data_IF_010076400012
#
_entry.id   IF_010076400012
#
_cell.length_a   1.000
_cell.length_b   1.000
_cell.length_c   1.000
_cell.angle_alpha   90.00
_cell.angle_beta   90.00
_cell.angle_gamma   90.00
#
_symmetry.space_group_name_H-M   'P 1'
#
loop_
_entity.id
_entity.type
_entity.pdbx_description
1 polymer ?
#
# COMPACT_ATOMS: atom_id res chain seq x y z
N UNK A 1 -27.03 -15.77 3.41
CA UNK A 1 -27.67 -15.10 2.99
C UNK A 1 -26.42 -14.70 2.21
N UNK A 2 -27.21 -14.16 0.96
CA UNK A 2 -26.23 -14.02 0.13
C UNK A 2 -25.66 -12.85 -0.45
N UNK A 3 -24.50 -12.94 -0.18
CA UNK A 3 -23.59 -11.63 -0.59
C UNK A 3 -23.28 -11.68 -2.31
N UNK A 4 -24.52 -10.41 -2.52
CA UNK A 4 -23.84 -9.54 -4.10
C UNK A 4 -21.97 -9.22 -3.55
N UNK A 5 -21.54 -10.21 -4.04
CA UNK A 5 -20.48 -9.74 -4.41
C UNK A 5 -20.12 -8.47 -5.56
N UNK A 6 -20.07 -7.48 -5.23
CA UNK A 6 -19.89 -6.33 -6.17
C UNK A 6 -18.51 -6.84 -6.89
N UNK A 7 -18.31 -7.11 -7.65
CA UNK A 7 -16.96 -8.04 -8.18
C UNK A 7 -15.82 -7.31 -7.97
N UNK A 8 -15.53 -6.20 -7.84
CA UNK A 8 -14.40 -5.15 -7.06
C UNK A 8 -13.68 -5.38 -5.83
N UNK A 9 -12.79 -6.36 -5.65
CA UNK A 9 -12.25 -6.40 -4.40
C UNK A 9 -10.49 -5.43 -3.93
N UNK A 10 -10.37 -4.82 -3.20
CA UNK A 10 -8.74 -4.21 -3.09
C UNK A 10 -7.51 -5.47 -3.20
N UNK A 11 -6.58 -5.52 -4.02
CA UNK A 11 -5.86 -6.44 -3.67
C UNK A 11 -4.65 -5.52 -3.50
N UNK A 12 -3.15 -5.66 -3.12
CA UNK A 12 -2.22 -5.32 -2.48
C UNK A 12 -1.41 -6.12 -3.86
N UNK A 13 -0.35 -5.00 -4.37
CA UNK A 13 0.58 -4.95 -5.49
C UNK A 13 1.44 -4.95 -4.91
N UNK A 14 2.76 -5.72 -4.71
CA UNK A 14 4.54 -5.76 -4.64
C UNK A 14 4.88 -5.73 -5.87
N UNK A 15 5.46 -4.00 -5.74
CA UNK A 15 6.20 -3.48 -6.65
C UNK A 15 7.70 -3.61 -6.93
N UNK A 16 8.55 -2.95 -7.40
CA UNK A 16 10.20 -2.68 -7.08
C UNK A 16 9.86 -1.82 -6.07
N UNK A 17 10.67 -0.93 -5.49
CA UNK A 17 10.99 -0.19 -4.92
C UNK A 17 11.37 1.05 -5.42
N UNK A 18 10.94 2.30 -5.52
CA UNK A 18 10.63 3.33 -6.35
C UNK A 18 10.73 3.57 -7.69
N UNK A 19 9.86 2.61 -8.04
CA UNK A 19 9.22 2.57 -9.08
C UNK A 19 7.25 2.17 -8.94
N UNK A 20 6.83 2.72 -7.93
CA UNK A 20 5.74 2.42 -7.07
C UNK A 20 4.80 3.69 -7.95
N UNK A 21 5.28 5.11 -8.14
CA UNK A 21 4.66 5.71 -9.17
C UNK A 21 4.55 5.73 -10.20
N UNK A 22 5.54 5.07 -11.12
CA UNK A 22 5.27 4.67 -12.31
C UNK A 22 3.92 3.52 -12.70
N UNK A 23 4.05 2.89 -11.83
CA UNK A 23 3.10 1.25 -12.02
C UNK A 23 1.56 1.96 -11.51
N UNK A 24 1.71 3.19 -10.38
CA UNK A 24 0.85 3.95 -10.47
C UNK A 24 -0.12 4.44 -11.50
N UNK A 25 0.78 5.17 -11.85
CA UNK A 25 0.30 5.89 -13.40
C UNK A 25 0.02 4.79 -14.81
N UNK A 26 0.63 3.58 -14.66
CA UNK A 26 0.74 2.93 -15.71
C UNK A 26 -0.89 2.10 -15.42
N UNK A 27 -0.92 1.55 -14.09
CA UNK A 27 -2.73 0.84 -14.02
C UNK A 27 -4.05 2.16 -14.35
N UNK A 28 -3.51 3.28 -13.68
CA UNK A 28 -4.31 4.39 -14.02
C UNK A 28 -4.77 4.56 -15.28
N UNK A 29 -4.23 4.60 -16.73
CA UNK A 29 -3.90 4.50 -17.63
C UNK A 29 -4.85 3.79 -18.77
N UNK A 30 -4.82 2.41 -17.45
CA UNK A 30 -5.30 1.11 -18.49
C UNK A 30 -6.80 1.18 -17.84
N UNK A 31 -7.36 2.26 -17.04
CA UNK A 31 -8.53 2.50 -15.83
C UNK A 31 -8.85 1.63 -14.38
N UNK A 32 -7.88 1.46 -14.18
CA UNK A 32 -7.84 0.81 -12.38
C UNK A 32 -7.92 2.09 -11.36
N UNK A 33 -9.29 1.56 -10.75
CA UNK A 33 -8.54 2.43 -9.57
C UNK A 33 -7.37 1.80 -8.42
N UNK A 34 -6.45 2.93 -8.36
CA UNK A 34 -5.05 2.41 -7.60
C UNK A 34 -5.00 3.49 -6.25
N UNK A 35 -4.49 3.06 -5.06
CA UNK A 35 -3.84 3.74 -4.06
C UNK A 35 -2.73 3.60 -3.66
N UNK A 36 -1.91 4.67 -3.66
CA UNK A 36 -0.50 4.52 -3.20
C UNK A 36 -0.39 5.52 -2.18
N UNK A 37 -0.30 4.89 -0.83
CA UNK A 37 -0.36 5.10 0.52
C UNK A 37 1.11 6.13 0.59
N UNK A 38 1.05 7.67 0.28
CA UNK A 38 2.33 8.51 0.49
C UNK A 38 2.27 9.48 1.23
N UNK A 39 3.35 9.41 2.40
CA UNK A 39 3.32 10.32 3.65
C UNK A 39 4.56 11.13 3.49
N UNK A 40 4.83 12.08 4.36
CA UNK A 40 5.89 13.16 4.50
C UNK A 40 6.73 12.80 5.13
N UNK A 41 7.93 12.42 4.79
CA UNK A 41 9.41 12.16 5.09
C UNK A 41 10.78 13.39 5.04
N UNK A 42 11.02 13.22 6.27
CA UNK A 42 12.36 14.05 6.75
C UNK A 42 13.25 13.25 6.19
N UNK A 43 13.87 13.94 5.21
CA UNK A 43 15.68 13.84 4.68
C UNK A 43 16.23 14.64 4.82
N UNK A 44 17.22 14.77 5.17
CA UNK A 44 18.70 15.37 4.74
C UNK A 44 19.39 15.28 3.47
N UNK A 45 19.69 16.21 2.64
CA UNK A 45 20.06 15.79 1.10
C UNK A 45 20.86 17.16 0.99
N UNK A 46 22.49 17.13 1.04
CA UNK A 46 23.39 18.07 0.79
C UNK A 46 23.29 18.99 1.88
N UNK A 47 23.26 18.52 3.32
CA UNK A 47 23.51 19.66 4.25
C UNK A 47 22.11 20.29 4.32
N UNK A 48 20.58 19.88 3.55
CA UNK A 48 19.73 20.50 3.69
C UNK A 48 18.52 19.88 4.03
N UNK A 49 17.55 20.21 5.21
CA UNK A 49 16.62 18.99 6.08
C UNK A 49 15.39 19.73 4.90
N UNK A 50 14.77 18.69 3.94
CA UNK A 50 13.76 18.50 3.61
C UNK A 50 12.84 17.77 3.63
N UNK A 51 11.24 17.72 3.38
CA UNK A 51 10.52 17.44 3.16
C UNK A 51 9.97 16.88 2.30
N UNK A 52 10.17 15.45 2.03
CA UNK A 52 9.65 14.69 0.73
C UNK A 52 8.66 13.65 0.76
N UNK A 53 7.63 13.95 -0.08
CA UNK A 53 6.61 12.54 0.10
C UNK A 53 7.03 11.50 -0.46
N UNK A 54 7.23 10.31 0.73
CA UNK A 54 7.22 8.77 0.48
C UNK A 54 6.52 7.73 0.60
N UNK A 55 6.34 6.64 -0.08
CA UNK A 55 5.47 5.49 -0.01
C UNK A 55 6.04 5.14 1.70
N UNK A 56 4.37 5.42 2.21
CA UNK A 56 4.76 4.67 3.49
C UNK A 56 4.93 3.05 3.64
N UNK A 57 4.56 2.29 2.92
CA UNK A 57 4.99 1.06 2.46
C UNK A 57 5.48 1.24 1.16
N UNK A 58 7.07 1.13 1.15
CA UNK A 58 7.52 0.89 0.18
C UNK A 58 7.62 -0.12 -0.37
N UNK A 59 7.42 -0.20 -1.94
CA UNK A 59 7.36 -1.50 -2.59
C UNK A 59 5.58 -2.23 -3.01
N UNK A 60 4.75 -1.39 -1.92
CA UNK A 60 3.52 -1.91 -2.02
C UNK A 60 2.65 -0.75 -2.41
N UNK A 61 1.81 -1.40 -3.18
CA UNK A 61 0.79 -0.35 -4.23
C UNK A 61 -0.62 -1.16 -3.81
N UNK A 62 -1.99 -0.63 -3.50
CA UNK A 62 -3.38 -0.82 -3.68
C UNK A 62 -4.10 -0.62 -4.71
N UNK A 63 -4.69 -1.81 -5.65
CA UNK A 63 -6.05 -1.67 -6.47
C UNK A 63 -6.85 -2.18 -6.38
N UNK A 64 -8.11 -1.53 -6.87
CA UNK A 64 -8.84 -2.45 -6.69
C UNK A 64 -9.20 -3.10 -8.00
N UNK A 65 -10.12 -4.47 -8.16
CA UNK A 65 -9.68 -5.40 -9.18
C UNK A 65 -11.01 -6.77 -8.82
N UNK A 66 -11.77 -6.47 -10.34
CA UNK A 66 -12.71 -7.79 -10.50
C UNK A 66 -11.55 -9.38 -10.90
N UNK A 67 -11.04 -9.99 -10.19
CA UNK A 67 -10.41 -11.21 -10.51
C UNK A 67 -11.19 -12.50 -11.13
N UNK A 68 -12.60 -11.92 -11.47
CA UNK A 68 -13.17 -12.74 -12.68
C UNK A 68 -13.30 -12.02 -14.02
N UNK A 69 -13.78 -10.92 -13.81
CA UNK A 69 -13.24 -10.19 -15.49
C UNK A 69 -11.92 -9.68 -15.84
N UNK A 70 -10.78 -8.89 -14.54
CA UNK A 70 -9.57 -8.99 -14.85
C UNK A 70 -8.40 -9.80 -14.60
N UNK A 71 -8.20 -10.50 -15.95
CA UNK A 71 -7.08 -11.55 -16.22
C UNK A 71 -5.96 -10.90 -14.93
N UNK A 72 -5.79 -11.54 -14.03
CA UNK A 72 -4.70 -11.59 -13.06
C UNK A 72 -3.16 -11.73 -13.84
N UNK A 73 -2.96 -12.28 -15.01
CA UNK A 73 -1.67 -12.45 -15.88
C UNK A 73 -1.62 -10.94 -16.47
N UNK A 74 -2.65 -10.06 -17.01
CA UNK A 74 -2.18 -8.80 -17.13
C UNK A 74 -2.05 -7.62 -16.38
N UNK A 75 -1.77 -7.67 -14.80
CA UNK A 75 -1.43 -6.70 -14.10
C UNK A 75 -0.23 -7.43 -13.80
N UNK A 76 0.05 -8.77 -13.86
CA UNK A 76 1.64 -9.61 -13.87
C UNK A 76 2.88 -9.08 -14.50
N UNK A 77 2.12 -8.83 -15.98
CA UNK A 77 2.74 -8.44 -17.21
C UNK A 77 3.31 -6.93 -17.26
N UNK A 78 2.74 -6.68 -16.48
CA UNK A 78 3.71 -4.89 -15.98
C UNK A 78 4.70 -4.78 -15.90
N UNK A 79 5.54 -3.64 -16.41
CA UNK A 79 6.59 -3.64 -15.86
C UNK A 79 6.91 -3.17 -14.50
N UNK A 80 7.93 -3.92 -13.71
CA UNK A 80 7.82 -3.30 -12.36
C UNK A 80 6.89 -3.93 -11.32
N UNK A 81 5.76 -4.42 -11.66
CA UNK A 81 5.09 -5.42 -10.95
C UNK A 81 5.90 -6.69 -10.64
N UNK A 82 6.22 -7.26 -9.20
CA UNK A 82 6.75 -8.39 -8.95
C UNK A 82 5.48 -9.62 -8.70
N UNK A 83 4.76 -9.06 -7.62
CA UNK A 83 3.61 -10.43 -7.65
C UNK A 83 2.24 -9.63 -7.06
N UNK A 84 1.13 -10.20 -7.25
CA UNK A 84 0.16 -10.00 -5.98
C UNK A 84 0.42 -10.41 -4.71
N UNK A 85 -0.10 -9.79 -3.69
CA UNK A 85 0.33 -10.14 -2.71
C UNK A 85 -1.05 -11.48 -2.24
N UNK A 86 -0.68 -12.56 -1.42
CA UNK A 86 -1.58 -13.42 -1.32
C UNK A 86 -0.93 -14.63 -0.49
N UNK A 87 -1.93 -15.72 -0.44
CA UNK A 87 -1.31 -16.88 -0.14
C UNK A 87 -0.86 -17.72 -1.05
N UNK A 88 0.17 -18.02 -1.12
CA UNK A 88 0.40 -18.70 -2.12
C UNK A 88 0.28 -18.53 -3.93
N UNK A 89 -0.55 -19.09 -4.86
CA UNK A 89 -0.88 -18.75 -5.94
C UNK A 89 -2.40 -17.93 -5.92
N UNK A 90 -2.99 -17.91 -4.29
CA UNK A 90 -4.31 -17.02 -4.42
C UNK A 90 -3.69 -15.57 -3.95
N UNK A 91 -4.59 -14.81 -4.82
CA UNK A 91 -4.44 -13.43 -4.17
C UNK A 91 -4.86 -12.70 -3.00
N UNK A 92 -4.96 -12.52 -2.08
CA UNK A 92 -5.72 -11.82 -0.47
C UNK A 92 -6.64 -10.39 -1.25
N UNK A 93 -7.73 -10.56 -1.09
CA UNK A 93 -8.52 -9.27 -0.92
C UNK A 93 -8.61 -9.00 0.25
N UNK A 94 -8.37 -7.29 -0.04
CA UNK A 94 -8.21 -6.93 1.14
C UNK A 94 -9.58 -5.84 1.34
N UNK A 95 -10.62 -5.89 2.41
CA UNK A 95 -11.61 -5.17 2.87
C UNK A 95 -11.55 -3.67 2.36
N UNK A 96 -12.53 -3.31 1.68
CA UNK A 96 -12.61 -1.52 1.38
C UNK A 96 -12.56 -0.73 2.26
N UNK A 97 -13.08 -1.20 3.76
CA UNK A 97 -13.04 -0.73 4.80
C UNK A 97 -11.50 -0.57 5.40
N UNK A 98 -10.64 -1.35 5.28
CA UNK A 98 -9.06 -1.40 5.90
C UNK A 98 -8.85 -0.13 5.09
N UNK A 99 -8.76 0.00 3.54
CA UNK A 99 -7.93 0.83 2.02
C UNK A 99 -8.59 1.61 2.66
N UNK A 100 -9.73 2.61 2.68
CA UNK A 100 -10.67 3.76 3.27
C UNK A 100 -9.65 4.00 4.58
N UNK A 101 -9.79 3.21 5.54
CA UNK A 101 -9.31 3.46 6.88
C UNK A 101 -8.01 3.87 6.52
N UNK A 102 -7.05 3.41 6.17
CA UNK A 102 -5.42 3.53 5.36
C UNK A 102 -5.58 5.05 5.02
N UNK A 103 -6.67 5.78 4.22
CA UNK A 103 -6.57 6.60 3.22
C UNK A 103 -6.67 7.71 4.48
N UNK A 104 -7.65 7.61 4.73
CA UNK A 104 -8.40 8.62 6.01
C UNK A 104 -6.89 8.93 6.62
N UNK A 105 -6.59 7.65 7.40
CA UNK A 105 -5.03 7.57 8.25
C UNK A 105 -3.88 8.64 7.25
N UNK A 106 -3.94 8.55 6.06
CA UNK A 106 -2.53 9.66 5.45
C UNK A 106 -3.45 10.73 5.16
N UNK A 107 -4.37 10.95 4.93
CA UNK A 107 -5.19 12.73 4.82
C UNK A 107 -4.90 13.08 5.99
N UNK A 108 -4.71 12.51 7.40
CA UNK A 108 -5.01 13.35 8.01
C UNK A 108 -3.94 13.56 8.61
N UNK A 109 -2.53 13.33 8.31
CA UNK A 109 -1.29 12.93 8.15
C UNK A 109 -1.06 12.90 9.61
N UNK A 110 -1.23 11.38 10.09
CA UNK A 110 -1.44 10.80 11.08
C UNK A 110 0.19 10.71 11.63
N UNK A 111 1.39 10.84 12.43
CA UNK A 111 2.27 10.93 12.93
C UNK A 111 2.67 9.35 12.17
N UNK A 112 2.45 8.67 10.90
CA UNK A 112 3.03 7.33 11.06
C UNK A 112 4.39 7.16 11.29
N UNK A 113 4.97 7.92 12.19
CA UNK A 113 6.39 7.50 11.74
C UNK A 113 6.78 5.87 12.46
N UNK A 114 7.38 4.60 11.53
CA UNK A 114 7.88 4.30 12.30
C UNK A 114 8.29 3.94 13.54
N UNK A 115 7.05 2.93 14.77
CA UNK A 115 7.73 2.80 16.01
C UNK A 115 9.15 2.84 16.16
N UNK A 116 9.64 3.89 16.66
CA UNK A 116 11.18 3.40 16.98
C UNK A 116 11.23 2.01 17.86
N UNK A 117 11.90 1.28 17.08
CA UNK A 117 12.01 -0.43 17.58
C UNK A 117 12.40 -0.16 19.11
N UNK A 118 11.76 -0.44 19.78
CA UNK A 118 12.18 -0.69 21.71
C UNK A 118 13.08 -1.20 21.61
N UNK A 119 14.55 -0.47 22.13
CA UNK A 119 15.59 -0.91 22.41
C UNK A 119 15.31 -1.69 23.87
N UNK A 120 16.48 -2.87 23.30
CA UNK A 120 16.67 -3.71 25.13
C UNK A 120 17.23 -2.58 25.96
N UNK A 121 16.36 -2.48 27.14
CA UNK A 121 16.51 -1.56 28.63
C UNK A 121 15.31 -0.26 28.35
N UNK A 122 14.78 -0.43 27.64
CA UNK A 122 14.26 0.97 27.21
C UNK A 122 13.01 0.23 28.36
N UNK A 123 12.91 1.43 29.54
CA UNK A 123 11.78 1.26 30.78
C UNK A 123 10.60 1.32 30.10
N UNK A 124 9.61 0.71 30.17
CA UNK A 124 7.83 0.24 29.68
C UNK A 124 6.60 0.60 31.17
N UNK A 125 5.97 0.74 30.83
CA UNK A 125 5.02 0.36 31.76
C UNK A 125 3.54 -0.35 31.05
N UNK A 126 3.64 -1.45 32.07
CA UNK A 126 2.35 -1.95 31.61
C UNK A 126 0.98 -1.29 31.56
N UNK A 127 0.54 -0.74 30.73
CA UNK A 127 -1.45 -0.19 30.68
C UNK A 127 -2.47 -0.80 30.48
N UNK A 128 -2.18 -2.19 30.25
CA UNK A 128 -3.54 -3.08 30.26
C UNK A 128 -3.18 -4.52 30.29
N UNK A 129 -3.71 -5.27 30.79
CA UNK A 129 -3.22 -6.82 31.32
C UNK A 129 -4.92 -7.14 31.55
#
# INVERSE_FOLDING_TARGET
MSTEVDGLEWYALFVRCRKEEHVTSLLEKMGYHVFLPLGPRRVIHRGQRLTVMRPLFPGYLFVELDLCRDNRLRILRLPDVVRIVGYGDRPAPIPREQVESLQRAVERKAPLEPCPYMQEGQKVRIVAG
#
